data_IF_367671407737
#
_entry.id   IF_367671407737
#
_cell.length_a   1.000
_cell.length_b   1.000
_cell.length_c   1.000
_cell.angle_alpha   90.00
_cell.angle_beta   90.00
_cell.angle_gamma   90.00
#
_symmetry.space_group_name_H-M   'P 1'
#
loop_
_entity.id
_entity.type
_entity.pdbx_description
1 polymer ?
#
# COMPACT_ATOMS: atom_id res chain seq x y z
N UNK A 1 -27.76 37.50 70.51
CA UNK A 1 -27.40 38.27 69.46
C UNK A 1 -26.16 39.41 69.52
N UNK A 2 -25.53 38.82 68.82
CA UNK A 2 -23.96 39.49 68.69
C UNK A 2 -23.75 39.80 67.35
N UNK A 3 -23.66 41.27 66.75
CA UNK A 3 -23.46 41.23 65.36
C UNK A 3 -21.92 41.36 65.09
N UNK A 4 -21.57 40.18 63.57
CA UNK A 4 -19.96 40.69 63.24
C UNK A 4 -20.48 41.24 61.53
N UNK A 5 -20.60 42.51 61.71
CA UNK A 5 -20.09 43.62 60.14
C UNK A 5 -18.63 43.34 60.16
N UNK A 6 -17.84 42.99 58.59
CA UNK A 6 -17.07 43.69 58.09
C UNK A 6 -16.78 43.27 57.17
N UNK A 7 -16.34 43.78 56.26
CA UNK A 7 -15.96 43.71 54.69
C UNK A 7 -14.50 43.55 54.68
N UNK A 8 -13.87 42.90 53.97
CA UNK A 8 -13.13 43.44 52.76
C UNK A 8 -12.27 42.44 51.44
N UNK A 9 -12.91 43.18 50.55
CA UNK A 9 -12.97 42.90 49.58
C UNK A 9 -11.45 42.25 48.82
N UNK A 10 -11.34 41.70 48.48
CA UNK A 10 -10.13 41.00 47.61
C UNK A 10 -10.26 40.66 46.12
N UNK A 11 -9.10 41.53 44.98
CA UNK A 11 -9.67 41.72 43.82
C UNK A 11 -9.96 40.64 42.81
N UNK A 12 -10.34 40.63 41.43
CA UNK A 12 -10.49 39.95 40.08
C UNK A 12 -8.73 40.01 40.02
N UNK A 13 -8.40 38.84 39.74
CA UNK A 13 -7.36 38.36 38.86
C UNK A 13 -8.04 37.17 38.02
N UNK A 14 -8.56 37.59 37.12
CA UNK A 14 -9.23 37.21 35.96
C UNK A 14 -7.87 37.08 34.78
N UNK A 15 -6.67 36.53 34.86
CA UNK A 15 -6.45 36.74 33.67
C UNK A 15 -6.69 35.94 32.84
N UNK A 16 -7.50 36.14 31.97
CA UNK A 16 -7.32 35.41 30.41
C UNK A 16 -6.47 35.53 29.42
N UNK A 17 -5.73 34.78 29.62
CA UNK A 17 -4.52 34.42 28.28
C UNK A 17 -5.36 33.98 27.44
N UNK A 18 -6.24 35.11 26.40
CA UNK A 18 -6.51 34.20 24.78
C UNK A 18 -4.64 33.76 24.38
N UNK A 19 -4.71 32.36 24.74
CA UNK A 19 -3.72 31.81 23.97
C UNK A 19 -4.76 31.34 22.96
N UNK A 20 -4.37 32.42 21.48
CA UNK A 20 -4.91 32.23 20.14
C UNK A 20 -3.94 31.18 19.60
N UNK A 21 -3.89 30.10 20.29
CA UNK A 21 -2.87 28.82 19.90
C UNK A 21 -3.75 28.54 18.30
N UNK A 22 -3.44 29.10 17.51
CA UNK A 22 -3.30 28.74 16.05
C UNK A 22 -1.99 28.01 15.92
N UNK A 23 -2.59 26.48 15.93
CA UNK A 23 -1.49 25.23 15.73
C UNK A 23 -2.15 26.15 14.27
N UNK A 24 -1.26 26.54 13.68
CA UNK A 24 -1.09 26.50 12.31
C UNK A 24 -0.55 24.69 12.05
N UNK A 25 -1.34 24.03 11.74
CA UNK A 25 -1.00 22.47 11.07
C UNK A 25 -0.43 22.70 10.26
N UNK A 26 1.30 22.48 10.07
CA UNK A 26 1.72 22.76 8.85
C UNK A 26 1.26 21.98 7.89
N UNK A 27 0.82 22.49 6.51
CA UNK A 27 0.16 21.76 5.47
C UNK A 27 0.71 20.47 5.49
N UNK A 28 -0.16 19.53 5.35
CA UNK A 28 0.02 17.89 5.86
C UNK A 28 1.13 17.24 5.06
N UNK A 29 2.17 16.50 6.00
CA UNK A 29 3.04 16.02 5.78
C UNK A 29 1.96 14.94 4.96
N UNK A 30 2.69 14.55 3.28
CA UNK A 30 1.83 13.74 2.43
C UNK A 30 2.37 12.30 3.44
N UNK A 31 1.62 11.65 4.25
CA UNK A 31 1.73 10.78 4.63
C UNK A 31 2.27 9.32 3.61
N UNK A 32 3.42 8.96 4.02
CA UNK A 32 4.44 7.87 3.53
C UNK A 32 3.86 7.25 3.21
N UNK A 33 2.92 6.19 1.89
CA UNK A 33 2.38 5.51 2.26
C UNK A 33 2.80 4.49 0.77
N UNK A 34 2.18 3.66 1.01
CA UNK A 34 2.50 2.27 -0.05
C UNK A 34 1.11 1.68 -0.77
N UNK A 35 0.45 1.54 -1.74
CA UNK A 35 -0.80 1.33 -2.25
C UNK A 35 -0.45 0.14 -3.04
N UNK A 36 -0.96 -1.04 -1.91
CA UNK A 36 -1.05 -2.50 -2.97
C UNK A 36 -2.15 -2.63 -3.59
N UNK A 37 -2.09 -2.99 -4.83
CA UNK A 37 -3.42 -4.12 -5.60
C UNK A 37 -3.46 -4.92 -6.26
N UNK A 38 -4.63 -5.76 -6.04
CA UNK A 38 -4.70 -7.20 -6.64
C UNK A 38 -4.95 -7.32 -7.76
N UNK A 39 -4.44 -7.73 -8.41
CA UNK A 39 -5.46 -7.65 -10.11
C UNK A 39 -5.35 -9.62 -10.67
N UNK A 40 -6.28 -9.90 -10.88
CA UNK A 40 -6.32 -11.85 -11.12
C UNK A 40 -5.62 -11.71 -12.72
N UNK A 41 -4.80 -12.77 -12.85
CA UNK A 41 -3.56 -12.98 -13.43
C UNK A 41 -4.31 -13.44 -15.31
N UNK A 42 -5.10 -13.72 -15.08
CA UNK A 42 -6.00 -14.58 -16.07
C UNK A 42 -6.56 -13.27 -17.02
N UNK A 43 -7.77 -12.55 -16.38
CA UNK A 43 -8.53 -11.94 -16.49
C UNK A 43 -8.71 -10.51 -16.82
N UNK A 44 -7.27 -10.35 -15.77
CA UNK A 44 -7.40 -8.78 -15.25
C UNK A 44 -7.90 -7.60 -14.39
N UNK A 45 -9.01 -8.46 -13.70
CA UNK A 45 -10.12 -8.37 -12.67
C UNK A 45 -9.21 -7.63 -11.88
N UNK A 46 -9.88 -6.59 -11.15
CA UNK A 46 -9.20 -5.87 -10.01
C UNK A 46 -9.99 -6.40 -9.14
N UNK A 47 -8.99 -7.04 -7.87
CA UNK A 47 -9.63 -8.15 -6.31
C UNK A 47 -9.79 -6.76 -5.61
N UNK A 48 -9.27 -6.21 -5.39
CA UNK A 48 -8.73 -5.25 -4.39
C UNK A 48 -7.99 -4.44 -3.81
N UNK A 49 -7.39 -3.91 -2.59
CA UNK A 49 -6.23 -3.55 -2.48
C UNK A 49 -5.75 -2.71 -0.70
N UNK A 50 -4.85 -2.18 -0.65
CA UNK A 50 -4.26 -2.06 0.73
C UNK A 50 -3.71 -0.57 0.33
N UNK A 51 -3.80 0.67 1.52
CA UNK A 51 -2.87 1.67 1.62
C UNK A 51 -2.37 1.46 2.72
N UNK A 52 -0.79 1.06 2.72
CA UNK A 52 -0.54 0.72 4.06
C UNK A 52 0.65 2.10 4.16
N UNK A 53 0.88 2.76 5.45
CA UNK A 53 1.89 3.62 5.83
C UNK A 53 2.66 3.53 6.48
N UNK A 54 4.02 3.95 6.06
CA UNK A 54 5.11 4.00 6.47
C UNK A 54 5.67 4.93 7.67
N UNK A 55 6.71 5.21 7.88
CA UNK A 55 7.66 6.39 8.75
C UNK A 55 7.83 7.12 7.29
N UNK A 56 8.24 8.04 7.35
CA UNK A 56 8.71 8.97 5.90
C UNK A 56 10.82 8.70 5.70
N UNK A 57 10.31 8.20 4.91
CA UNK A 57 11.52 7.94 3.88
C UNK A 57 11.96 8.35 2.80
N UNK A 58 13.22 9.20 2.25
CA UNK A 58 13.48 9.58 1.12
C UNK A 58 13.71 8.51 -0.54
N UNK A 59 14.43 7.69 -0.05
CA UNK A 59 14.60 6.33 -0.91
C UNK A 59 13.11 5.47 -0.28
N UNK A 60 12.71 4.41 -1.49
CA UNK A 60 11.43 3.47 -1.50
C UNK A 60 12.37 2.22 -2.28
N UNK A 61 12.84 1.67 -1.02
CA UNK A 61 13.45 -0.04 -2.10
C UNK A 61 12.71 -0.89 -1.86
N UNK A 62 12.35 -1.58 -2.43
CA UNK A 62 11.28 -3.25 -2.28
C UNK A 62 12.58 -4.43 -2.22
N UNK A 63 12.98 -4.73 -0.90
CA UNK A 63 13.89 -5.88 -0.53
C UNK A 63 13.12 -7.76 -0.75
N UNK A 64 13.36 -8.61 -1.27
CA UNK A 64 12.33 -9.53 -1.01
C UNK A 64 13.23 -10.64 -0.45
N UNK A 65 12.93 -11.61 0.51
CA UNK A 65 12.88 -12.93 1.22
C UNK A 65 12.20 -14.38 0.67
N UNK A 66 12.72 -15.32 -0.29
CA UNK A 66 12.45 -16.08 -0.76
C UNK A 66 12.76 -17.32 0.62
N UNK A 67 11.60 -18.28 0.23
CA UNK A 67 11.74 -19.98 0.69
C UNK A 67 11.36 -20.60 0.14
N UNK A 68 12.07 -20.94 -0.95
CA UNK A 68 11.63 -22.28 -1.99
C UNK A 68 11.17 -23.39 -1.68
N UNK A 69 10.20 -23.58 -1.89
CA UNK A 69 9.34 -24.59 -1.70
C UNK A 69 9.44 -26.02 -2.19
N UNK A 70 9.94 -26.90 -1.37
CA UNK A 70 9.95 -28.39 -1.18
C UNK A 70 8.37 -29.12 -1.03
N UNK A 71 8.05 -28.92 0.01
CA UNK A 71 6.62 -29.10 0.32
C UNK A 71 5.77 -27.62 0.21
N UNK A 72 6.40 -26.92 1.32
CA UNK A 72 6.30 -25.64 1.70
C UNK A 72 7.48 -24.46 1.28
N UNK A 73 6.73 -23.43 1.29
CA UNK A 73 7.66 -21.92 0.75
C UNK A 73 7.24 -21.17 1.30
N UNK A 74 7.84 -20.06 1.18
CA UNK A 74 7.05 -18.35 1.25
C UNK A 74 7.70 -17.64 0.62
N UNK A 75 6.91 -16.05 0.97
CA UNK A 75 8.06 -14.62 0.03
C UNK A 75 7.53 -13.59 0.69
N UNK A 76 8.16 -13.03 1.33
CA UNK A 76 8.00 -11.56 1.76
C UNK A 76 8.73 -10.35 1.07
N UNK A 77 7.95 -9.59 0.73
CA UNK A 77 8.33 -8.35 0.46
C UNK A 77 8.45 -7.45 1.07
N UNK A 78 9.53 -6.65 1.31
CA UNK A 78 9.55 -5.40 2.95
C UNK A 78 9.85 -4.46 2.10
N UNK A 79 9.35 -2.87 2.30
CA UNK A 79 10.38 -1.44 2.08
C UNK A 79 11.20 -1.52 3.13
N UNK A 80 12.20 -1.54 2.71
CA UNK A 80 13.98 -1.54 2.87
C UNK A 80 14.27 -0.91 4.22
N UNK A 81 13.52 0.42 4.01
CA UNK A 81 14.22 1.56 4.73
C UNK A 81 13.25 1.40 5.82
N UNK A 82 12.21 0.75 5.78
CA UNK A 82 11.01 0.93 7.10
C UNK A 82 11.69 -0.65 8.09
N UNK A 83 11.91 -1.74 7.14
CA UNK A 83 11.81 -2.75 8.12
C UNK A 83 10.74 -3.34 8.20
N UNK A 84 10.00 -3.07 7.64
CA UNK A 84 8.48 -3.22 7.20
C UNK A 84 7.35 -3.87 6.10
N UNK A 85 6.90 -5.20 6.43
CA UNK A 85 6.55 -5.85 5.28
C UNK A 85 5.58 -5.24 4.50
N UNK A 86 5.64 -5.37 3.33
CA UNK A 86 4.51 -4.74 2.39
C UNK A 86 3.47 -5.96 1.69
N UNK A 87 3.96 -7.55 1.49
CA UNK A 87 3.34 -8.30 1.35
C UNK A 87 4.16 -9.90 1.84
N UNK A 88 3.25 -10.55 2.11
CA UNK A 88 3.74 -12.28 2.59
C UNK A 88 2.66 -12.69 1.96
N UNK A 89 3.10 -13.87 1.70
CA UNK A 89 2.80 -15.20 1.23
C UNK A 89 3.08 -16.44 1.50
N UNK A 90 2.67 -17.77 1.71
CA UNK A 90 2.94 -19.24 1.34
C UNK A 90 2.62 -19.40 -0.04
N UNK A 91 3.51 -20.59 -0.30
CA UNK A 91 3.78 -21.20 -1.17
C UNK A 91 3.90 -22.87 -1.12
N UNK A 92 2.97 -23.24 -1.72
CA UNK A 92 2.54 -24.75 -1.30
C UNK A 92 2.64 -25.49 -2.87
N UNK A 93 3.87 -26.84 -2.61
CA UNK A 93 3.80 -27.99 -3.65
C UNK A 93 2.54 -29.10 -3.75
N UNK A 94 2.02 -29.23 -4.92
CA UNK A 94 0.34 -29.40 -4.80
C UNK A 94 -0.26 -29.04 -4.24
N UNK A 95 -0.50 -27.91 -3.63
CA UNK A 95 -1.54 -27.09 -3.04
C UNK A 95 -1.69 -25.94 -3.43
N UNK A 96 -2.52 -25.20 -2.25
CA UNK A 96 -2.54 -24.15 -2.76
C UNK A 96 -2.52 -23.26 -1.41
N UNK A 97 -1.30 -22.30 -1.02
CA UNK A 97 -0.63 -21.46 -0.43
C UNK A 97 -1.74 -20.19 -0.43
N UNK A 98 -1.47 -19.30 0.34
CA UNK A 98 -2.40 -17.79 0.95
C UNK A 98 -1.74 -17.04 1.39
N UNK A 99 -2.09 -15.80 0.66
CA UNK A 99 -1.43 -14.14 1.44
C UNK A 99 -1.76 -14.55 2.66
N UNK A 100 -0.41 -14.05 3.54
CA UNK A 100 -0.28 -14.03 5.14
C UNK A 100 -0.43 -12.33 5.59
N UNK A 101 0.45 -11.28 4.71
CA UNK A 101 0.12 -9.99 5.02
C UNK A 101 -0.04 -9.39 3.85
N UNK A 102 -1.10 -8.35 3.40
CA UNK A 102 -2.00 -7.72 4.25
C UNK A 102 -2.70 -8.93 4.80
N UNK A 103 -2.90 -9.26 6.09
CA UNK A 103 -4.17 -9.80 6.35
C UNK A 103 -5.56 -9.90 5.82
N UNK A 104 -5.77 -8.64 5.28
CA UNK A 104 -7.01 -8.59 4.72
C UNK A 104 -6.78 -7.28 3.69
N UNK A 105 -7.09 -7.60 2.20
CA UNK A 105 -7.27 -6.33 1.36
C UNK A 105 -8.53 -5.56 1.54
N UNK A 106 -9.03 -4.32 1.09
CA UNK A 106 -10.17 -3.93 0.84
C UNK A 106 -10.70 -4.19 -0.07
N UNK A 107 -11.84 -4.39 -0.35
CA UNK A 107 -12.61 -4.90 -1.36
C UNK A 107 -12.91 -3.90 -2.57
N UNK A 108 -12.58 -4.67 -3.68
CA UNK A 108 -12.95 -3.41 -4.56
C UNK A 108 -13.83 -2.18 -5.06
N UNK A 109 -15.39 -2.58 -4.26
CA UNK A 109 -16.14 -1.84 -3.22
C UNK A 109 -15.76 -0.40 -2.64
N UNK A 110 -14.85 -0.65 -2.03
CA UNK A 110 -14.42 0.70 -0.94
C UNK A 110 -13.39 1.38 -1.93
N UNK A 111 -13.39 1.43 -2.97
CA UNK A 111 -12.24 2.16 -4.03
C UNK A 111 -13.47 2.89 -4.70
N UNK A 112 -12.77 4.34 -4.90
CA UNK A 112 -13.58 5.30 -5.62
C UNK A 112 -13.07 5.43 -7.35
N UNK A 113 -13.90 5.32 -8.17
CA UNK A 113 -13.51 5.63 -9.04
C UNK A 113 -13.51 6.72 -10.09
N UNK A 114 -12.74 7.17 -11.11
CA UNK A 114 -12.87 8.48 -11.89
C UNK A 114 -12.99 8.15 -13.38
N UNK A 115 -13.87 9.22 -13.89
CA UNK A 115 -14.65 8.64 -15.36
C UNK A 115 -13.51 8.89 -16.28
N UNK A 116 -11.97 9.29 -16.13
CA UNK A 116 -11.04 9.40 -17.11
C UNK A 116 -9.77 9.02 -16.16
N UNK A 117 -9.46 8.15 -17.11
CA UNK A 117 -8.49 6.59 -16.23
C UNK A 117 -7.22 7.33 -16.15
N UNK A 118 -6.10 6.93 -15.95
CA UNK A 118 -5.08 7.01 -15.91
C UNK A 118 -3.95 6.87 -16.29
N UNK A 119 -3.67 7.86 -17.17
CA UNK A 119 -2.49 7.09 -18.35
C UNK A 119 -1.71 6.36 -18.03
N UNK A 120 -1.63 5.02 -18.63
CA UNK A 120 -0.45 4.16 -18.05
C UNK A 120 0.89 4.84 -18.62
N UNK A 121 2.08 4.36 -17.70
CA UNK A 121 2.99 4.37 -17.87
C UNK A 121 3.52 3.92 -19.00
N UNK A 122 4.96 4.10 -19.37
CA UNK A 122 6.06 3.35 -20.37
C UNK A 122 6.33 2.20 -19.66
N UNK A 123 6.59 1.02 -20.91
CA UNK A 123 7.11 -0.10 -20.45
C UNK A 123 8.25 0.03 -19.29
N UNK A 124 9.13 0.79 -19.43
CA UNK A 124 10.45 1.20 -18.86
C UNK A 124 9.94 1.39 -17.39
N UNK A 125 9.04 1.84 -17.14
CA UNK A 125 8.55 2.36 -15.81
C UNK A 125 7.90 1.38 -15.35
N UNK A 126 7.50 0.09 -15.87
CA UNK A 126 6.93 -1.25 -14.61
C UNK A 126 8.47 -1.92 -14.14
N UNK A 127 8.31 -2.06 -12.97
CA UNK A 127 9.59 -3.06 -12.63
C UNK A 127 9.07 -4.48 -12.21
N UNK A 128 9.34 -5.50 -12.26
CA UNK A 128 9.48 -6.80 -12.11
C UNK A 128 10.16 -6.74 -10.53
N UNK A 129 8.88 -7.49 -9.50
CA UNK A 129 9.83 -7.92 -8.15
C UNK A 129 10.40 -9.28 -8.70
N UNK A 130 11.58 -9.39 -8.64
CA UNK A 130 12.45 -10.11 -8.47
C UNK A 130 12.66 -11.01 -7.52
N UNK A 131 12.41 -12.02 -6.99
CA UNK A 131 12.20 -12.89 -5.78
C UNK A 131 13.19 -14.13 -5.48
N UNK A 132 13.46 -14.50 -7.18
CA UNK A 132 14.76 -15.53 -6.73
C UNK A 132 15.36 -15.63 -8.28
N UNK A 133 16.16 -16.31 -8.45
CA UNK A 133 16.69 -16.20 -10.17
C UNK A 133 16.11 -17.18 -10.83
N UNK A 134 15.00 -17.66 -10.27
CA UNK A 134 14.22 -18.76 -11.12
C UNK A 134 12.95 -17.38 -11.32
N UNK A 135 12.62 -16.59 -11.13
CA UNK A 135 11.31 -16.58 -10.95
C UNK A 135 10.59 -16.71 -12.15
N UNK A 136 9.56 -17.21 -12.63
CA UNK A 136 9.10 -17.74 -13.56
C UNK A 136 7.86 -16.82 -13.78
N UNK A 137 8.14 -15.80 -14.70
CA UNK A 137 7.06 -14.66 -15.26
C UNK A 137 6.40 -15.19 -16.73
N UNK A 138 5.24 -14.50 -17.23
CA UNK A 138 4.88 -15.27 -18.20
C UNK A 138 5.63 -14.63 -19.55
N UNK A 139 6.31 -15.44 -20.51
CA UNK A 139 6.93 -14.77 -21.52
C UNK A 139 6.73 -13.67 -21.89
N UNK A 140 5.13 -12.88 -22.58
CA UNK A 140 5.00 -12.15 -22.69
C UNK A 140 3.92 -11.39 -21.19
N UNK A 141 4.58 -10.49 -21.01
CA UNK A 141 3.45 -9.47 -19.89
C UNK A 141 2.82 -8.68 -20.75
N UNK A 142 1.31 -8.49 -20.26
CA UNK A 142 0.45 -7.22 -20.97
C UNK A 142 0.35 -6.37 -20.22
N UNK A 143 1.54 -5.26 -20.13
CA UNK A 143 1.31 -4.36 -18.31
C UNK A 143 -0.15 -3.61 -19.15
N UNK A 144 -0.24 -3.28 -20.37
CA UNK A 144 -1.37 -2.08 -20.41
C UNK A 144 -2.84 -2.90 -20.14
N UNK A 145 -3.22 -4.16 -19.83
CA UNK A 145 -4.20 -5.27 -19.28
C UNK A 145 -4.09 -4.64 -17.87
N UNK A 146 -2.68 -5.40 -17.60
CA UNK A 146 -2.75 -5.46 -15.50
C UNK A 146 -2.90 -3.64 -15.36
N UNK A 147 -2.46 -2.69 -16.54
CA UNK A 147 -2.45 -0.96 -15.30
C UNK A 147 -4.31 -1.10 -15.80
N UNK A 148 -4.61 -1.16 -16.86
CA UNK A 148 -6.29 -1.15 -17.37
C UNK A 148 -6.98 -1.24 -16.27
N UNK A 149 -7.17 -2.49 -15.34
CA UNK A 149 -7.17 -2.81 -13.99
C UNK A 149 -7.93 -1.76 -13.30
N UNK A 150 -6.85 -0.95 -13.27
CA UNK A 150 -6.81 -0.50 -11.62
C UNK A 150 -6.61 1.21 -12.26
N UNK A 151 -6.40 1.85 -13.41
CA UNK A 151 -6.32 3.35 -14.10
C UNK A 151 -7.71 4.24 -13.64
N UNK A 152 -8.42 3.47 -13.55
CA UNK A 152 -9.81 3.96 -13.25
C UNK A 152 -9.97 4.58 -11.73
N UNK A 153 -8.78 3.85 -11.10
CA UNK A 153 -9.02 4.23 -9.03
C UNK A 153 -8.24 5.66 -8.93
N UNK A 154 -9.39 6.24 -8.10
CA UNK A 154 -9.11 7.79 -7.45
C UNK A 154 -7.53 7.42 -6.61
N UNK A 155 -7.22 6.43 -6.34
CA UNK A 155 -5.72 6.17 -5.36
C UNK A 155 -5.50 6.08 -6.53
N UNK A 156 -5.35 6.06 -7.85
CA UNK A 156 -4.03 5.24 -8.69
C UNK A 156 -3.60 6.77 -9.23
N UNK A 157 -4.57 7.75 -9.06
CA UNK A 157 -4.41 9.04 -9.65
C UNK A 157 -3.36 10.15 -9.01
N UNK A 158 -3.72 9.58 -7.45
CA UNK A 158 -3.07 10.33 -6.40
C UNK A 158 -1.70 10.35 -6.24
N UNK A 159 -1.49 9.01 -6.24
CA UNK A 159 -0.60 8.40 -6.16
C UNK A 159 0.57 8.48 -7.69
N UNK A 160 0.07 8.55 -8.25
CA UNK A 160 0.83 8.86 -9.77
C UNK A 160 1.15 10.65 -9.69
N UNK A 161 -0.15 11.65 -8.95
CA UNK A 161 -0.10 12.87 -9.10
C UNK A 161 1.20 12.79 -7.86
N UNK A 162 1.40 12.79 -7.24
CA UNK A 162 2.10 12.74 -5.74
C UNK A 162 3.58 12.35 -6.56
N UNK A 163 3.59 11.35 -6.77
CA UNK A 163 4.89 10.92 -7.11
C UNK A 163 4.79 10.24 -8.92
N UNK A 164 4.74 11.17 -10.07
CA UNK A 164 4.82 10.87 -11.11
C UNK A 164 6.14 9.99 -12.00
N UNK A 165 6.88 10.26 -11.17
CA UNK A 165 8.21 9.17 -11.70
C UNK A 165 8.77 7.94 -11.10
N UNK A 166 7.81 7.64 -9.81
CA UNK A 166 7.96 6.19 -9.14
C UNK A 166 7.78 5.26 -10.34
N UNK A 167 8.57 3.97 -10.19
CA UNK A 167 7.92 2.72 -10.75
C UNK A 167 6.85 2.10 -10.13
N UNK A 168 6.42 1.03 -11.10
CA UNK A 168 5.19 0.65 -11.16
C UNK A 168 5.84 -0.76 -10.70
N UNK A 169 5.65 -1.07 -9.21
CA UNK A 169 6.28 -2.72 -9.13
C UNK A 169 5.34 -3.54 -9.30
N UNK A 170 5.98 -4.84 -9.72
CA UNK A 170 4.87 -5.68 -10.03
C UNK A 170 5.45 -6.91 -9.34
N UNK A 171 4.62 -8.00 -8.63
CA UNK A 171 5.20 -8.68 -8.48
C UNK A 171 4.01 -10.14 -8.82
N UNK A 172 4.42 -11.15 -9.29
CA UNK A 172 3.52 -11.67 -9.88
C UNK A 172 3.44 -12.98 -8.66
N UNK A 173 2.36 -13.00 -7.44
CA UNK A 173 2.28 -14.29 -6.66
C UNK A 173 2.00 -15.28 -7.13
N UNK A 174 2.35 -16.47 -6.96
CA UNK A 174 2.19 -18.13 -7.82
C UNK A 174 2.08 -19.14 -6.15
N UNK A 175 0.99 -19.29 -5.52
CA UNK A 175 0.57 -19.92 -4.36
C UNK A 175 0.81 -20.89 -4.36
N UNK A 176 0.38 -21.79 -5.81
CA UNK A 176 0.63 -23.09 -5.97
C UNK A 176 1.59 -23.56 -6.76
N UNK A 177 2.27 -23.96 -7.10
CA UNK A 177 3.44 -24.67 -7.59
C UNK A 177 3.51 -26.11 -7.61
N UNK A 178 4.30 -26.66 -8.62
CA UNK A 178 4.10 -28.29 -9.05
C UNK A 178 3.46 -28.15 -10.84
N UNK A 179 2.38 -28.74 -10.71
CA UNK A 179 2.03 -28.66 -12.54
C UNK A 179 1.30 -27.28 -12.16
N UNK A 180 1.05 -26.42 -10.47
CA UNK A 180 0.77 -24.94 -10.82
C UNK A 180 -0.62 -24.98 -11.55
N UNK A 181 -1.68 -23.47 -11.24
CA UNK A 181 -2.68 -23.40 -11.35
C UNK A 181 -3.00 -21.73 -11.86
N UNK A 182 -2.30 -21.32 -12.74
CA UNK A 182 -2.71 -19.71 -12.97
C UNK A 182 -4.18 -19.19 -13.23
N UNK A 183 -5.11 -20.14 -12.27
CA UNK A 183 -6.22 -19.38 -12.27
C UNK A 183 -6.63 -18.71 -10.58
N UNK A 184 -5.40 -19.64 -10.28
CA UNK A 184 -5.13 -18.91 -8.81
C UNK A 184 -3.74 -17.78 -8.26
N UNK A 185 -3.66 -17.68 -9.81
CA UNK A 185 -2.17 -16.72 -9.57
C UNK A 185 -2.60 -14.79 -9.32
N UNK A 186 -1.56 -13.94 -8.56
CA UNK A 186 -2.05 -12.98 -8.94
C UNK A 186 -1.24 -11.85 -9.37
N UNK A 187 -1.03 -10.73 -10.07
CA UNK A 187 -0.66 -9.56 -10.51
C UNK A 187 -0.56 -9.02 -8.60
N UNK A 188 0.35 -8.60 -8.45
CA UNK A 188 0.34 -7.70 -6.99
C UNK A 188 1.07 -6.10 -7.59
N UNK A 189 0.30 -5.10 -7.73
CA UNK A 189 0.71 -3.51 -8.23
C UNK A 189 0.69 -2.75 -7.15
N UNK A 190 2.17 -2.20 -7.41
CA UNK A 190 2.87 -1.72 -5.53
C UNK A 190 3.31 -0.42 -6.07
N UNK A 191 2.44 0.67 -5.55
CA UNK A 191 2.66 2.05 -5.77
C UNK A 191 2.88 2.86 -4.84
N UNK A 192 4.21 3.48 -5.04
CA UNK A 192 4.58 5.16 -3.49
C UNK A 192 3.80 6.09 -4.16
N UNK A 193 3.59 6.74 -3.19
CA UNK A 193 3.17 8.21 -3.24
C UNK A 193 4.24 8.62 -2.78
#
# INVERSE_FOLDING_TARGET
MKNLFLLLSLSLFLGSCSDDDSSVTPPNETENKVLLLKVDMQTNAFEGGKELTFPEFTDFTIETSYIEPGDFGDIELKYQEADAPIFAGTIVWAGLGEMTYPEILNTTTSFTTIDTPVQAPTEENFELVQYSDYSVYPELINYNAIWGAIDDLQLVKEYRDENPNAKVNLLLYTPSVGVGNPAEWDWFIILKN
#
